data_IF_161352561705
#
_entry.id   IF_161352561705
#
_cell.length_a   1.000
_cell.length_b   1.000
_cell.length_c   1.000
_cell.angle_alpha   90.00
_cell.angle_beta   90.00
_cell.angle_gamma   90.00
#
_symmetry.space_group_name_H-M   'P 1'
#
loop_
_entity.id
_entity.type
_entity.pdbx_description
1 polymer ?
#
# COMPACT_ATOMS: atom_id res chain seq x y z
N UNK A 1 -8.22 -4.70 -9.49
CA UNK A 1 -7.61 -5.58 -7.74
C UNK A 1 -8.72 -5.02 -7.00
N UNK A 2 -9.00 -5.46 -5.88
CA UNK A 2 -9.69 -4.71 -4.83
C UNK A 2 -9.07 -4.01 -3.87
N UNK A 3 -7.76 -3.39 -3.86
CA UNK A 3 -6.81 -2.67 -2.45
C UNK A 3 -7.76 -2.95 -1.14
N UNK A 4 -9.21 -2.07 -1.22
CA UNK A 4 -9.61 -1.74 0.22
C UNK A 4 -9.94 -3.00 0.95
N UNK A 5 -10.38 -4.39 0.15
CA UNK A 5 -10.75 -5.75 0.69
C UNK A 5 -9.64 -6.16 1.13
N UNK A 6 -8.32 -6.29 0.53
CA UNK A 6 -7.12 -6.68 0.41
C UNK A 6 -6.29 -6.30 2.05
N UNK A 7 -5.98 -4.82 2.27
CA UNK A 7 -5.78 -4.12 3.11
C UNK A 7 -6.56 -4.37 4.48
N UNK A 8 -8.14 -4.34 4.29
CA UNK A 8 -9.15 -5.08 5.56
C UNK A 8 -8.79 -6.08 5.73
N UNK A 9 -8.83 -7.16 4.94
CA UNK A 9 -8.19 -8.44 5.18
C UNK A 9 -7.05 -8.52 5.95
N UNK A 10 -5.76 -8.02 5.80
CA UNK A 10 -4.48 -8.25 6.38
C UNK A 10 -4.27 -6.96 8.11
N UNK A 11 -5.55 -5.74 7.89
CA UNK A 11 -5.36 -5.70 9.17
C UNK A 11 -6.56 -6.41 10.52
N UNK A 12 -7.50 -7.39 9.56
CA UNK A 12 -8.15 -8.32 10.69
C UNK A 12 -7.42 -9.46 10.83
N UNK A 13 -6.37 -9.97 9.94
CA UNK A 13 -5.16 -10.95 10.49
C UNK A 13 -3.98 -10.17 11.56
N UNK A 14 -4.44 -8.80 11.65
CA UNK A 14 -2.90 -7.94 12.18
C UNK A 14 -4.00 -8.04 13.94
N UNK A 15 -5.08 -7.76 13.89
CA UNK A 15 -6.05 -8.05 14.88
C UNK A 15 -5.97 -9.14 15.80
N UNK A 16 -5.64 -10.53 14.80
CA UNK A 16 -5.52 -11.73 15.15
C UNK A 16 -4.49 -12.07 16.32
N UNK A 17 -3.88 -11.08 17.20
CA UNK A 17 -3.04 -11.13 17.96
C UNK A 17 -3.27 -10.84 19.05
N UNK A 18 -4.74 -10.27 19.47
CA UNK A 18 -4.79 -9.56 20.47
C UNK A 18 -6.50 -10.44 20.72
N UNK A 19 -6.72 -11.56 20.41
CA UNK A 19 -7.56 -12.39 21.03
C UNK A 19 -7.61 -12.90 21.88
N UNK A 20 -8.66 -12.82 22.87
CA UNK A 20 -8.26 -13.43 24.23
C UNK A 20 -7.85 -15.42 23.51
N UNK A 21 -6.99 -16.01 24.14
CA UNK A 21 -6.04 -17.34 24.55
C UNK A 21 -6.38 -18.22 25.65
N UNK A 22 -7.09 -17.80 26.36
CA UNK A 22 -7.58 -18.27 27.56
C UNK A 22 -8.03 -20.04 27.27
N UNK A 23 -8.92 -19.78 26.97
CA UNK A 23 -9.98 -21.76 26.59
C UNK A 23 -8.76 -21.92 25.37
N UNK A 24 -7.76 -21.53 24.41
CA UNK A 24 -7.38 -22.49 23.79
C UNK A 24 -6.45 -23.69 24.27
N UNK A 25 -6.54 -24.85 23.24
CA UNK A 25 -5.74 -25.65 23.26
C UNK A 25 -4.10 -25.99 23.06
N UNK A 26 -3.05 -26.89 23.04
CA UNK A 26 -1.85 -26.41 22.95
C UNK A 26 -1.34 -26.14 21.40
N UNK A 27 -2.44 -26.79 20.64
CA UNK A 27 -1.93 -26.84 18.91
C UNK A 27 -2.58 -25.30 18.68
N UNK A 28 -3.61 -24.95 19.15
CA UNK A 28 -4.17 -23.76 18.82
C UNK A 28 -3.43 -22.57 19.54
N UNK A 29 -2.92 -22.69 20.35
CA UNK A 29 -1.82 -21.51 20.70
C UNK A 29 -0.33 -21.30 19.91
N UNK A 30 -0.33 -22.49 19.43
CA UNK A 30 0.84 -22.58 18.74
C UNK A 30 0.82 -21.88 17.56
N UNK A 31 -0.68 -22.17 16.90
CA UNK A 31 -1.29 -21.45 15.90
C UNK A 31 -0.99 -20.15 15.91
N UNK A 32 -1.48 -19.60 16.69
CA UNK A 32 -1.79 -18.65 17.52
C UNK A 32 -0.58 -16.96 17.30
N UNK A 33 0.33 -18.17 17.85
CA UNK A 33 1.51 -17.66 17.62
C UNK A 33 2.47 -17.28 16.84
N UNK A 34 2.19 -18.31 15.75
CA UNK A 34 2.64 -17.99 14.44
C UNK A 34 1.51 -16.64 13.85
N UNK A 35 -0.01 -16.84 14.76
CA UNK A 35 -0.77 -15.31 13.56
C UNK A 35 -0.20 -13.93 14.14
N UNK A 36 0.23 -14.14 15.72
CA UNK A 36 0.77 -13.45 16.61
C UNK A 36 1.95 -12.88 15.38
N UNK A 37 2.93 -13.27 15.18
CA UNK A 37 3.54 -12.86 14.24
C UNK A 37 4.04 -12.01 13.24
N UNK A 38 2.81 -12.78 12.05
CA UNK A 38 2.15 -12.20 11.03
C UNK A 38 1.60 -11.47 11.04
N UNK A 39 0.36 -11.10 12.16
CA UNK A 39 0.11 -9.95 12.36
C UNK A 39 1.05 -8.67 12.93
N UNK A 40 2.22 -8.80 13.62
CA UNK A 40 3.00 -8.21 13.97
C UNK A 40 3.84 -7.50 11.91
N UNK A 41 3.97 -8.66 11.91
CA UNK A 41 4.45 -7.97 9.89
C UNK A 41 3.29 -7.09 9.67
N UNK A 42 2.27 -7.76 9.25
CA UNK A 42 1.36 -7.17 8.36
C UNK A 42 1.11 -5.32 9.35
N UNK A 43 1.05 -5.60 10.25
CA UNK A 43 0.59 -4.25 11.35
C UNK A 43 1.79 -3.32 10.86
N UNK A 44 3.17 -3.38 10.82
CA UNK A 44 4.50 -2.84 10.65
C UNK A 44 4.74 -2.56 9.38
N UNK A 45 3.51 -3.18 7.73
CA UNK A 45 4.02 -3.05 6.75
C UNK A 45 2.64 -2.03 6.64
N UNK A 46 1.33 -2.13 7.11
CA UNK A 46 0.06 -1.50 6.84
C UNK A 46 -0.02 0.00 7.97
N UNK A 47 0.64 0.17 8.77
CA UNK A 47 0.38 1.01 9.97
C UNK A 47 1.14 2.28 9.46
N UNK A 48 2.27 2.74 8.76
CA UNK A 48 2.42 3.65 8.19
C UNK A 48 1.57 4.22 6.99
N UNK A 49 1.01 3.59 6.14
CA UNK A 49 0.14 3.97 5.09
C UNK A 49 -1.38 4.44 5.72
N UNK A 50 -1.66 3.98 7.01
CA UNK A 50 -3.43 4.16 6.71
C UNK A 50 -3.19 5.35 8.59
N UNK A 51 -2.08 5.05 9.24
CA UNK A 51 -1.77 6.15 10.08
C UNK A 51 -0.96 7.86 10.05
N UNK A 52 -1.84 8.58 9.23
CA UNK A 52 -1.40 9.86 8.83
C UNK A 52 -0.53 10.67 10.29
N UNK A 53 -1.24 10.21 11.27
CA UNK A 53 -0.29 11.04 12.73
C UNK A 53 1.11 10.60 13.32
N UNK A 54 1.39 9.59 12.21
CA UNK A 54 3.04 8.25 12.46
C UNK A 54 4.01 9.66 12.01
N UNK A 55 5.11 9.89 12.67
CA UNK A 55 5.98 10.67 12.30
C UNK A 55 7.05 10.03 11.38
N UNK A 56 8.08 10.67 10.46
CA UNK A 56 8.57 10.19 9.66
C UNK A 56 9.62 9.22 10.13
N UNK A 57 9.82 9.47 11.65
CA UNK A 57 10.81 8.48 11.83
C UNK A 57 10.11 7.03 12.76
N UNK A 58 9.01 7.59 13.02
CA UNK A 58 7.73 5.95 12.95
C UNK A 58 7.55 5.09 12.22
N UNK A 59 7.52 6.37 11.18
CA UNK A 59 7.24 5.27 9.85
C UNK A 59 8.06 4.44 9.43
N UNK A 60 9.46 4.98 9.19
CA UNK A 60 10.61 4.43 8.90
C UNK A 60 10.92 2.88 9.78
N UNK A 61 10.71 2.99 11.22
CA UNK A 61 11.16 2.09 12.19
C UNK A 61 10.01 0.84 11.87
N UNK A 62 8.80 1.49 11.70
CA UNK A 62 7.56 0.58 11.31
C UNK A 62 8.32 -0.36 9.95
N UNK A 63 8.98 0.15 8.77
CA UNK A 63 9.13 -0.19 7.71
C UNK A 63 10.54 -1.33 7.85
N UNK A 64 11.16 -0.65 8.49
CA UNK A 64 12.44 -1.84 9.06
C UNK A 64 12.01 -2.91 9.83
N UNK A 65 11.10 -2.72 10.72
CA UNK A 65 10.58 -3.77 10.98
C UNK A 65 9.88 -5.03 10.54
N UNK A 66 9.25 -4.40 9.67
CA UNK A 66 8.52 -5.42 8.52
C UNK A 66 9.66 -6.10 7.73
N UNK A 67 10.76 -5.01 7.41
CA UNK A 67 11.27 -6.19 6.45
C UNK A 67 12.25 -6.93 6.97
N UNK A 68 12.85 -6.75 8.70
CA UNK A 68 13.48 -7.40 9.52
C UNK A 68 12.38 -8.71 9.79
N UNK A 69 11.12 -8.98 9.88
CA UNK A 69 10.49 -9.80 10.16
C UNK A 69 10.03 -10.79 8.87
N UNK A 70 10.41 -9.95 7.82
CA UNK A 70 10.06 -10.69 6.16
C UNK A 70 11.06 -11.03 6.17
N UNK A 71 12.34 -10.83 6.10
CA UNK A 71 13.95 -11.52 6.59
C UNK A 71 13.67 -12.44 7.09
N UNK A 72 13.79 -12.42 7.94
CA UNK A 72 13.48 -13.68 9.54
C UNK A 72 12.84 -14.55 8.91
N UNK A 73 11.47 -14.32 8.53
CA UNK A 73 10.08 -15.70 8.33
C UNK A 73 11.11 -16.23 6.61
N UNK A 74 11.78 -15.08 5.70
CA UNK A 74 12.20 -15.70 4.34
C UNK A 74 13.05 -16.98 4.41
N UNK A 75 14.16 -16.37 5.55
CA UNK A 75 15.38 -17.04 5.99
C UNK A 75 15.19 -18.51 6.69
N UNK A 76 13.92 -18.47 7.28
CA UNK A 76 13.65 -19.59 8.05
C UNK A 76 12.58 -20.65 6.88
N UNK A 77 11.65 -20.50 6.30
CA UNK A 77 10.75 -20.92 5.34
C UNK A 77 10.74 -20.99 3.81
N UNK A 78 11.76 -20.26 3.59
CA UNK A 78 12.04 -19.65 2.19
C UNK A 78 11.19 -19.51 1.61
N UNK A 79 11.28 -20.01 -0.12
CA UNK A 79 10.01 -20.12 -1.14
C UNK A 79 8.65 -20.11 -0.35
N UNK A 80 8.60 -21.27 0.29
CA UNK A 80 7.19 -21.65 1.00
C UNK A 80 6.21 -20.57 1.63
N UNK A 81 6.94 -19.72 2.39
CA UNK A 81 6.08 -18.32 3.03
C UNK A 81 5.52 -17.27 1.89
N UNK A 82 7.14 -16.85 1.59
CA UNK A 82 7.01 -15.54 0.53
C UNK A 82 7.81 -16.25 -0.94
N UNK A 83 7.42 -16.12 -2.16
CA UNK A 83 7.58 -16.62 -3.32
C UNK A 83 8.91 -15.57 -3.54
N UNK A 84 9.97 -16.22 -4.23
CA UNK A 84 11.31 -15.15 -4.27
C UNK A 84 10.95 -13.94 -4.64
N UNK A 85 10.22 -13.63 -5.68
CA UNK A 85 10.31 -12.46 -6.75
C UNK A 85 9.02 -11.60 -5.78
N UNK A 86 8.27 -12.34 -4.88
CA UNK A 86 7.49 -11.27 -3.93
C UNK A 86 8.41 -11.03 -2.92
N UNK A 87 8.87 -11.58 -2.02
CA UNK A 87 9.89 -11.14 -1.43
C UNK A 87 11.01 -10.47 -1.44
N UNK A 88 11.69 -10.51 -3.12
CA UNK A 88 12.76 -9.32 -3.56
C UNK A 88 11.61 -7.85 -3.80
N UNK A 89 10.41 -7.44 -4.37
CA UNK A 89 9.73 -6.95 -4.10
C UNK A 89 9.56 -5.95 -2.86
N UNK A 90 9.17 -6.81 -1.75
CA UNK A 90 8.80 -6.12 -0.32
C UNK A 90 9.77 -5.66 -0.31
N UNK A 91 11.14 -6.36 0.12
CA UNK A 91 12.74 -5.46 0.42
C UNK A 91 13.18 -4.56 -0.26
N UNK A 92 12.61 -4.48 -1.83
CA UNK A 92 12.85 -3.57 -2.99
C UNK A 92 12.10 -2.36 -2.28
N UNK A 93 10.98 -2.18 -2.11
CA UNK A 93 9.76 -1.60 -1.83
C UNK A 93 10.33 -0.82 0.21
N UNK A 94 10.82 -1.28 0.76
CA UNK A 94 11.36 -0.58 2.08
C UNK A 94 12.55 0.08 1.87
N UNK A 95 13.59 -1.03 1.09
CA UNK A 95 14.49 -0.28 0.62
C UNK A 95 14.71 1.16 0.09
N UNK A 96 14.02 1.05 -1.12
CA UNK A 96 13.43 2.47 -1.39
C UNK A 96 12.92 3.54 -0.92
N UNK A 97 11.83 3.30 -0.23
CA UNK A 97 11.22 4.31 0.86
C UNK A 97 12.11 4.69 1.71
N UNK A 98 13.38 4.08 2.36
CA UNK A 98 14.66 4.79 3.22
C UNK A 98 15.53 5.40 2.10
N UNK A 99 15.68 5.00 0.91
CA UNK A 99 16.42 5.83 -0.01
C UNK A 99 16.39 7.03 -0.59
N UNK A 100 14.79 7.10 -0.52
CA UNK A 100 13.82 8.21 -1.08
C UNK A 100 13.98 9.39 0.13
N UNK A 101 13.34 9.07 1.22
CA UNK A 101 13.46 9.68 2.43
C UNK A 101 14.87 10.14 2.64
N UNK A 102 16.21 9.81 2.57
CA UNK A 102 17.75 10.11 2.74
C UNK A 102 18.18 11.24 1.56
N UNK A 103 17.77 10.51 0.69
CA UNK A 103 17.90 11.45 -0.40
C UNK A 103 17.05 12.72 -0.72
N UNK A 104 15.61 12.83 -0.35
CA UNK A 104 15.17 14.12 -0.02
C UNK A 104 15.53 14.73 1.44
N UNK A 105 15.99 14.14 2.19
CA UNK A 105 16.52 15.02 3.84
C UNK A 105 18.00 15.79 2.88
N UNK A 106 18.69 15.25 2.24
CA UNK A 106 19.88 15.74 1.90
C UNK A 106 19.91 16.74 1.12
N UNK A 107 19.01 16.31 0.44
CA UNK A 107 18.15 17.66 -0.99
C UNK A 107 18.03 18.73 0.04
N UNK A 108 16.93 18.69 0.66
CA UNK A 108 16.49 20.12 1.74
C UNK A 108 15.62 19.48 2.92
N UNK A 109 16.48 19.27 3.88
CA UNK A 109 16.31 19.16 5.49
C UNK A 109 14.74 19.36 5.63
N UNK A 110 14.52 20.89 5.05
CA UNK A 110 12.67 21.03 6.10
C UNK A 110 11.77 20.55 5.25
N UNK A 111 12.02 19.20 3.58
CA UNK A 111 11.03 19.14 3.31
C UNK A 111 10.42 17.63 4.16
N UNK A 112 8.78 17.96 4.32
CA UNK A 112 8.03 17.05 4.84
C UNK A 112 7.59 15.53 3.96
N UNK A 113 8.40 14.91 4.74
CA UNK A 113 7.56 13.59 3.65
C UNK A 113 7.16 12.65 4.10
N UNK A 114 6.64 12.15 3.52
CA UNK A 114 5.22 11.17 4.03
C UNK A 114 5.35 9.38 3.11
N UNK A 115 5.26 8.25 3.98
CA UNK A 115 5.78 7.38 2.86
C UNK A 115 4.45 6.62 2.55
N UNK A 116 3.32 7.56 2.16
CA UNK A 116 2.15 6.98 1.66
C UNK A 116 2.21 7.77 0.37
N UNK A 117 2.53 9.08 0.34
CA UNK A 117 3.51 9.33 -0.89
C UNK A 117 4.37 8.49 -2.09
N UNK A 118 4.62 7.62 -1.88
CA UNK A 118 5.95 7.05 -2.66
C UNK A 118 4.87 5.59 -3.42
N UNK A 119 3.48 5.71 -3.28
CA UNK A 119 3.01 4.87 -3.91
C UNK A 119 2.79 5.52 -5.37
N UNK A 120 1.83 4.93 -6.02
CA UNK A 120 1.57 4.76 -7.32
C UNK A 120 0.04 5.19 -8.04
N UNK A 121 -0.60 5.74 -6.65
CA UNK A 121 -2.20 6.10 -6.59
C UNK A 121 -2.18 7.00 -7.54
N UNK A 122 -1.20 8.34 -7.77
CA UNK A 122 -1.31 9.34 -8.29
C UNK A 122 -1.69 8.97 -9.94
N UNK A 123 -0.84 7.95 -10.45
CA UNK A 123 -0.37 7.12 -11.94
C UNK A 123 -1.84 6.33 -12.24
N UNK A 124 -2.27 5.82 -11.00
CA UNK A 124 -3.24 4.69 -11.11
C UNK A 124 -4.87 5.79 -11.90
N UNK A 125 -4.73 7.11 -10.90
CA UNK A 125 -6.03 7.64 -11.07
C UNK A 125 -5.74 8.47 -12.45
N UNK A 126 -4.72 8.76 -12.84
CA UNK A 126 -4.22 9.17 -14.04
C UNK A 126 -4.42 8.18 -15.36
N UNK A 127 -4.10 6.91 -15.51
CA UNK A 127 -4.86 5.76 -16.37
C UNK A 127 -6.19 5.66 -16.13
N UNK A 128 -6.56 5.45 -14.81
CA UNK A 128 -8.02 5.37 -14.80
C UNK A 128 -9.27 6.50 -15.30
N UNK A 129 -8.51 8.27 -15.44
CA UNK A 129 -9.33 8.77 -16.54
C UNK A 129 -8.83 8.67 -17.91
N UNK A 130 -7.88 8.68 -18.16
CA UNK A 130 -7.36 8.31 -19.68
C UNK A 130 -8.37 7.08 -20.39
N UNK A 131 -9.10 6.34 -19.66
CA UNK A 131 -9.70 5.59 -20.05
C UNK A 131 -10.55 5.79 -20.08
N UNK A 132 -11.41 6.90 -19.44
CA UNK A 132 -12.46 6.82 -18.81
C UNK A 132 -13.48 8.09 -19.87
N UNK A 133 -12.00 8.31 -20.91
CA UNK A 133 -12.32 9.66 -21.66
C UNK A 133 -13.76 9.32 -22.82
N UNK A 134 -12.72 8.09 -23.39
CA UNK A 134 -13.34 7.53 -24.04
C UNK A 134 -14.09 6.16 -23.43
N UNK A 135 -15.57 6.41 -23.42
CA UNK A 135 -16.43 5.26 -23.02
C UNK A 135 -15.90 3.78 -24.04
N UNK A 136 -16.43 3.94 -25.35
CA UNK A 136 -16.33 2.85 -26.19
C UNK A 136 -15.27 2.10 -26.06
N UNK A 137 -13.81 3.07 -26.34
CA UNK A 137 -12.44 2.71 -26.46
C UNK A 137 -11.82 2.61 -24.87
N UNK A 138 -12.00 1.84 -23.97
CA UNK A 138 -10.78 2.23 -22.79
C UNK A 138 -9.51 1.71 -23.21
N UNK A 139 -9.42 0.36 -24.06
CA UNK A 139 -8.16 0.35 -24.28
C UNK A 139 -7.41 1.23 -25.35
N UNK A 140 -7.14 2.17 -25.31
CA UNK A 140 -6.37 3.04 -26.29
C UNK A 140 -5.25 2.63 -27.13
N UNK A 141 -5.01 2.90 -28.65
CA UNK A 141 -4.01 2.59 -29.26
C UNK A 141 -2.80 3.51 -28.76
N UNK A 142 -1.60 3.22 -28.86
CA UNK A 142 -1.02 3.68 -28.95
C UNK A 142 -0.27 5.16 -29.24
N UNK A 143 -1.34 5.61 -30.37
CA UNK A 143 -0.98 6.34 -31.05
C UNK A 143 -2.21 7.98 -30.00
N UNK A 144 -3.18 7.38 -29.58
CA UNK A 144 -4.19 7.69 -28.61
C UNK A 144 -3.69 8.60 -27.20
N UNK A 145 -2.40 7.73 -26.96
CA UNK A 145 -1.93 7.78 -25.58
C UNK A 145 -1.65 9.32 -25.32
N UNK A 146 -0.47 9.62 -25.93
CA UNK A 146 -0.33 11.02 -26.16
C UNK A 146 -1.37 12.28 -26.09
N UNK A 147 -2.72 12.73 -26.12
CA UNK A 147 -3.69 12.87 -26.57
C UNK A 147 -4.07 12.82 -25.51
N UNK A 148 -5.16 11.80 -24.94
CA UNK A 148 -5.64 11.08 -23.77
C UNK A 148 -5.08 11.28 -22.38
N UNK A 149 -3.54 10.92 -22.76
CA UNK A 149 -3.33 11.73 -21.09
C UNK A 149 -2.96 12.75 -21.03
N UNK A 150 -2.77 14.09 -21.76
CA UNK A 150 -2.88 15.59 -22.27
C UNK A 150 -4.11 15.36 -21.40
N UNK A 151 -5.24 15.31 -22.39
CA UNK A 151 -6.56 15.90 -21.57
C UNK A 151 -6.92 15.23 -20.12
N UNK A 152 -6.61 13.94 -19.66
CA UNK A 152 -6.74 13.64 -18.59
C UNK A 152 -6.07 14.36 -17.14
N UNK A 153 -4.57 14.61 -17.83
CA UNK A 153 -3.70 15.61 -17.17
C UNK A 153 -4.43 16.82 -16.76
N UNK A 154 -5.07 17.57 -17.75
CA UNK A 154 -5.95 18.90 -17.84
C UNK A 154 -7.04 18.37 -16.74
N UNK A 155 -8.00 17.80 -17.17
CA UNK A 155 -8.85 17.31 -16.05
C UNK A 155 -8.33 17.01 -14.42
N UNK A 156 -7.67 16.52 -14.46
CA UNK A 156 -6.89 16.30 -13.12
C UNK A 156 -6.12 17.99 -12.23
N UNK A 157 -5.87 18.76 -13.86
CA UNK A 157 -5.90 19.74 -13.02
C UNK A 157 -7.12 20.91 -12.41
N UNK A 158 -8.20 20.50 -13.16
CA UNK A 158 -9.42 21.44 -12.99
C UNK A 158 -9.62 20.58 -11.56
N UNK A 159 -10.09 19.25 -11.62
CA UNK A 159 -10.56 18.55 -10.26
C UNK A 159 -9.48 19.26 -8.87
N UNK A 160 -8.10 19.36 -9.12
CA UNK A 160 -7.20 20.02 -7.95
C UNK A 160 -7.81 20.80 -7.92
N UNK A 161 -8.04 22.42 -8.59
CA UNK A 161 -8.63 23.75 -8.26
C UNK A 161 -10.25 23.88 -8.08
N UNK A 162 -10.40 22.42 -8.33
CA UNK A 162 -12.13 22.72 -8.36
C UNK A 162 -12.90 20.93 -7.76
N UNK A 163 -12.29 20.91 -6.36
CA UNK A 163 -12.05 19.35 -6.18
C UNK A 163 -13.88 19.15 -6.33
N UNK A 164 -14.90 20.32 -6.07
CA UNK A 164 -16.36 19.77 -6.15
C UNK A 164 -16.80 19.56 -7.16
N UNK A 165 -16.14 19.40 -8.33
CA UNK A 165 -16.42 18.79 -9.48
C UNK A 165 -16.09 17.17 -10.16
N UNK A 166 -15.67 16.66 -8.95
CA UNK A 166 -14.71 15.55 -8.61
C UNK A 166 -16.36 14.71 -8.78
N UNK A 167 -16.90 13.98 -9.61
CA UNK A 167 -17.93 12.71 -9.06
C UNK A 167 -16.84 11.93 -8.74
N UNK A 168 -16.26 11.64 -7.34
CA UNK A 168 -15.41 10.32 -6.79
C UNK A 168 -16.38 8.92 -7.60
N UNK A 169 -15.78 7.79 -8.13
CA UNK A 169 -16.92 6.80 -8.71
C UNK A 169 -17.47 5.94 -7.13
N UNK A 170 -18.11 6.34 -6.65
CA UNK A 170 -19.18 5.78 -5.57
C UNK A 170 -18.74 4.25 -6.24
N UNK A 171 -18.39 3.12 -5.94
CA UNK A 171 -18.62 1.82 -5.89
C UNK A 171 -19.99 1.36 -5.52
N UNK A 172 -20.47 0.86 -6.89
CA UNK A 172 -21.97 0.39 -6.73
C UNK A 172 -22.01 -0.39 -5.49
N UNK A 173 -22.89 0.32 -4.42
CA UNK A 173 -23.06 -0.22 -3.31
C UNK A 173 -24.78 -1.23 -3.95
N UNK A 174 -24.13 -2.20 -3.76
CA UNK A 174 -24.75 -3.41 -3.97
C UNK A 174 -25.55 -3.76 -2.70
N UNK A 175 -26.51 -3.04 -2.77
CA UNK A 175 -27.48 -3.76 -1.41
C UNK A 175 -27.50 -4.81 -0.53
N UNK A 176 -27.52 -4.89 0.15
CA UNK A 176 -27.62 -6.51 0.75
C UNK A 176 -29.03 -6.16 1.65
#
# INVERSE_FOLDING_TARGET
QDVTRAVKLLCLVADLRHIDTSDFLLSERNTHRAFCILGEMFDALLEPFINPALSLSDQIVSRLKFAHLACALFVKHDGDFLSHQLYGDLQSMAKNAIFKVAHSKVSNPLLKVSLCLFGDDVLEILFGRSRMIDRQSPNMAIDELHQRFGSALQIGYIFRNHPELERCAQGLKLLR
#
